data_IF_196405584088
#
_entry.id   IF_196405584088
#
_cell.length_a   1.000
_cell.length_b   1.000
_cell.length_c   1.000
_cell.angle_alpha   90.00
_cell.angle_beta   90.00
_cell.angle_gamma   90.00
#
_symmetry.space_group_name_H-M   'P 1'
#
loop_
_entity.id
_entity.type
_entity.pdbx_description
1 polymer ?
#
# COMPACT_ATOMS: atom_id res chain seq x y z
N UNK A 1 -15.57 -30.56 1.22
CA UNK A 1 -14.67 -29.85 1.95
C UNK A 1 -14.93 -28.41 2.22
N UNK A 2 -15.26 -28.69 3.68
CA UNK A 2 -15.47 -27.40 4.59
C UNK A 2 -14.42 -26.69 4.86
N UNK A 3 -14.58 -25.34 4.45
CA UNK A 3 -13.43 -24.99 4.94
C UNK A 3 -13.53 -24.13 6.61
N UNK A 4 -12.69 -25.27 7.25
CA UNK A 4 -12.36 -25.33 8.74
C UNK A 4 -12.10 -23.78 9.20
N UNK A 5 -13.69 -22.77 9.72
CA UNK A 5 -13.53 -21.73 10.40
C UNK A 5 -12.45 -21.37 11.59
N UNK A 6 -11.61 -22.33 11.65
CA UNK A 6 -10.57 -22.26 12.55
C UNK A 6 -8.93 -22.20 11.78
N UNK A 7 -8.72 -21.87 10.49
CA UNK A 7 -7.82 -21.17 9.61
C UNK A 7 -7.01 -20.18 10.00
N UNK A 8 -6.01 -19.53 10.30
CA UNK A 8 -5.22 -18.42 10.34
C UNK A 8 -5.96 -17.27 9.23
N UNK A 9 -5.64 -17.61 7.77
CA UNK A 9 -5.87 -16.61 7.04
C UNK A 9 -7.43 -16.50 7.02
N UNK A 10 -8.34 -17.30 7.69
CA UNK A 10 -9.66 -16.84 7.80
C UNK A 10 -10.29 -15.44 9.05
N UNK A 11 -9.19 -15.58 10.23
CA UNK A 11 -9.00 -14.48 11.27
C UNK A 11 -8.49 -13.48 10.67
N UNK A 12 -7.50 -13.29 9.58
CA UNK A 12 -6.84 -12.34 8.99
C UNK A 12 -7.90 -11.41 8.10
N UNK A 13 -8.41 -12.11 7.40
CA UNK A 13 -9.54 -11.82 6.43
C UNK A 13 -10.73 -10.90 7.00
N UNK A 14 -11.14 -11.62 7.96
CA UNK A 14 -11.76 -10.37 8.99
C UNK A 14 -11.45 -9.22 9.76
N UNK A 15 -10.25 -9.50 10.04
CA UNK A 15 -9.64 -8.33 10.67
C UNK A 15 -9.09 -7.12 10.12
N UNK A 16 -8.80 -7.68 8.51
CA UNK A 16 -8.68 -6.82 7.35
C UNK A 16 -9.80 -5.93 6.46
N UNK A 17 -11.56 -6.94 6.42
CA UNK A 17 -12.30 -6.83 5.72
C UNK A 17 -13.07 -5.52 7.40
N UNK A 18 -12.79 -6.15 8.58
CA UNK A 18 -13.73 -5.41 10.20
C UNK A 18 -12.91 -3.96 9.50
N UNK A 19 -11.43 -3.93 9.91
CA UNK A 19 -10.86 -2.95 10.00
C UNK A 19 -11.01 -1.80 8.59
N UNK A 20 -10.98 -2.56 7.42
CA UNK A 20 -11.12 -1.59 6.40
C UNK A 20 -12.85 -0.78 6.45
N UNK A 21 -13.57 -1.92 6.74
CA UNK A 21 -15.11 -1.36 6.92
C UNK A 21 -15.14 -0.55 8.00
N UNK A 22 -14.45 -0.06 8.76
CA UNK A 22 -13.92 0.69 10.17
C UNK A 22 -13.65 2.06 9.70
N UNK A 23 -12.29 1.54 9.03
CA UNK A 23 -11.38 2.79 8.81
C UNK A 23 -11.62 3.60 7.40
N UNK A 24 -12.22 2.81 6.46
CA UNK A 24 -12.93 3.95 5.62
C UNK A 24 -14.14 4.94 5.74
N UNK A 25 -15.10 4.17 6.68
CA UNK A 25 -16.06 5.41 6.90
C UNK A 25 -15.94 6.68 8.00
N UNK A 26 -14.78 6.30 8.99
CA UNK A 26 -14.25 6.92 9.53
C UNK A 26 -13.45 8.51 8.91
N UNK A 27 -12.33 7.58 8.23
CA UNK A 27 -11.71 8.88 7.50
C UNK A 27 -12.19 9.78 6.73
N UNK A 28 -12.82 8.98 5.52
CA UNK A 28 -14.14 9.70 4.62
C UNK A 28 -14.82 10.86 5.26
N UNK A 29 -15.29 10.23 6.60
CA UNK A 29 -15.91 11.42 7.39
C UNK A 29 -15.51 12.71 7.69
N UNK A 30 -13.82 12.56 8.11
CA UNK A 30 -12.70 13.70 8.51
C UNK A 30 -12.53 14.22 7.26
N UNK A 31 -12.82 13.83 6.03
CA UNK A 31 -12.28 14.08 4.36
C UNK A 31 -10.72 13.63 4.65
N UNK A 32 -10.16 12.87 5.36
CA UNK A 32 -8.56 12.67 4.82
C UNK A 32 -8.59 11.28 4.16
N UNK A 33 -8.02 11.18 3.35
CA UNK A 33 -7.48 10.11 2.02
C UNK A 33 -7.85 8.87 2.56
N UNK A 34 -8.22 7.49 2.21
CA UNK A 34 -8.42 6.73 3.25
C UNK A 34 -6.60 6.13 2.93
N UNK A 35 -5.75 6.23 2.27
CA UNK A 35 -4.82 5.66 2.19
C UNK A 35 -3.98 5.88 3.56
N UNK A 36 -3.96 7.49 4.01
CA UNK A 36 -3.10 7.49 5.58
C UNK A 36 -3.43 6.89 6.69
N UNK A 37 -5.23 6.88 6.72
CA UNK A 37 -5.97 5.71 7.53
C UNK A 37 -4.93 4.38 7.38
N UNK A 38 -5.07 4.04 6.31
CA UNK A 38 -4.67 2.30 6.38
C UNK A 38 -3.27 2.03 6.91
N UNK A 39 -2.08 3.48 6.37
CA UNK A 39 -0.97 3.36 6.54
C UNK A 39 -0.49 3.20 8.34
N UNK A 40 -1.59 4.81 8.60
CA UNK A 40 -1.57 4.63 10.13
C UNK A 40 -1.93 3.48 10.92
N UNK A 41 -3.51 2.89 10.63
CA UNK A 41 -3.51 1.59 11.47
C UNK A 41 -2.79 0.85 11.24
N UNK A 42 -1.84 0.34 9.92
CA UNK A 42 -0.83 -0.70 9.97
C UNK A 42 0.50 -0.36 10.89
N UNK A 43 0.65 0.85 10.94
CA UNK A 43 1.50 1.37 11.86
C UNK A 43 1.09 0.99 13.47
N UNK A 44 -0.02 1.19 13.83
CA UNK A 44 -0.46 1.37 14.71
C UNK A 44 -0.37 -0.13 15.27
N UNK A 45 -1.14 -1.21 14.49
CA UNK A 45 -1.67 -2.24 14.63
C UNK A 45 -0.39 -3.32 14.57
N UNK A 46 0.62 -3.08 13.77
CA UNK A 46 1.83 -3.82 13.31
C UNK A 46 2.42 -4.12 15.05
N UNK A 47 3.10 -5.17 14.18
CA UNK A 47 3.64 -6.19 15.43
C UNK A 47 4.65 -5.23 16.29
N UNK A 48 5.41 -4.42 15.59
CA UNK A 48 6.14 -3.40 16.83
C UNK A 48 5.65 -2.45 17.25
N UNK A 49 4.27 -1.97 16.91
CA UNK A 49 3.26 -1.14 17.77
C UNK A 49 2.38 -1.77 18.81
N UNK A 50 0.85 -1.72 18.94
CA UNK A 50 0.19 -2.30 19.40
C UNK A 50 0.65 -3.99 19.37
N UNK A 51 1.45 -4.46 18.42
CA UNK A 51 1.77 -5.68 18.92
C UNK A 51 2.32 -6.21 20.14
N UNK A 52 3.24 -5.73 20.08
CA UNK A 52 4.46 -5.26 21.76
C UNK A 52 3.11 -5.55 23.03
N UNK A 53 2.64 -4.61 23.12
CA UNK A 53 1.66 -4.90 24.35
C UNK A 53 0.54 -5.89 24.52
N UNK A 54 0.87 -6.78 23.56
CA UNK A 54 -0.28 -8.51 23.44
C UNK A 54 0.06 -8.89 25.11
N UNK A 55 1.65 -8.81 25.05
CA UNK A 55 2.27 -9.51 26.70
C UNK A 55 1.72 -9.01 27.76
N UNK A 56 0.96 -7.95 27.66
CA UNK A 56 0.21 -7.31 28.68
C UNK A 56 -1.00 -7.16 28.98
N UNK A 57 -1.70 -7.34 27.69
CA UNK A 57 -2.87 -7.50 27.45
C UNK A 57 -3.09 -8.38 26.18
N UNK A 58 -3.82 -9.64 26.97
CA UNK A 58 -4.21 -10.80 26.22
C UNK A 58 -5.10 -10.57 24.89
N UNK A 59 -5.80 -10.07 24.86
CA UNK A 59 -7.44 -9.33 24.17
C UNK A 59 -6.64 -8.62 22.52
N UNK A 60 -5.36 -8.00 22.93
CA UNK A 60 -5.13 -7.59 21.81
C UNK A 60 -4.64 -8.30 21.04
N UNK A 61 -4.33 -9.22 20.93
CA UNK A 61 -4.43 -10.33 19.69
C UNK A 61 -5.66 -10.36 19.00
N UNK A 62 -6.40 -10.55 18.92
CA UNK A 62 -7.58 -10.61 18.32
C UNK A 62 -7.79 -9.25 17.17
N UNK A 63 -7.10 -7.86 17.92
CA UNK A 63 -6.90 -6.59 17.14
C UNK A 63 -5.30 -6.73 16.41
N UNK A 64 -4.66 -7.40 16.53
CA UNK A 64 -2.78 -6.96 16.15
C UNK A 64 -2.60 -7.83 14.96
N UNK A 65 -1.87 -7.68 14.41
CA UNK A 65 -1.70 -8.74 13.41
C UNK A 65 -0.19 -9.15 13.45
N UNK A 66 -0.43 -10.85 13.89
CA UNK A 66 0.48 -11.17 14.46
C UNK A 66 1.59 -11.82 13.75
N UNK A 67 1.32 -12.07 12.24
CA UNK A 67 2.32 -12.30 10.84
C UNK A 67 2.04 -11.70 10.07
N UNK A 68 3.09 -10.74 9.55
CA UNK A 68 3.00 -9.85 8.27
C UNK A 68 2.70 -10.68 7.15
N UNK A 69 3.33 -12.12 7.10
CA UNK A 69 3.39 -12.90 5.82
C UNK A 69 2.36 -13.19 5.12
N UNK A 70 0.95 -13.89 6.53
CA UNK A 70 -0.48 -14.31 6.27
C UNK A 70 -0.94 -13.36 5.00
N UNK A 71 -0.92 -12.09 5.56
CA UNK A 71 -1.69 -10.58 4.57
C UNK A 71 -1.03 -10.32 2.96
N UNK A 72 0.15 -10.67 3.40
CA UNK A 72 1.14 -10.69 2.11
C UNK A 72 0.76 -11.13 0.69
N UNK A 73 0.00 -12.44 0.50
CA UNK A 73 -0.59 -12.75 -0.61
C UNK A 73 -1.97 -11.83 -1.16
N UNK A 74 -2.63 -11.19 0.02
CA UNK A 74 -3.80 -10.65 -0.14
C UNK A 74 -3.60 -8.94 -0.42
N UNK A 75 -2.86 -8.49 -0.25
CA UNK A 75 -1.80 -7.28 -1.04
C UNK A 75 -1.46 -7.34 -1.98
N UNK A 76 -0.92 -8.46 -2.45
CA UNK A 76 -0.44 -8.94 -3.54
C UNK A 76 -1.65 -8.99 -4.91
N UNK A 77 -2.36 -9.81 -4.65
CA UNK A 77 -3.93 -9.90 -4.90
C UNK A 77 -4.12 -8.68 -5.20
N UNK A 78 -4.30 -7.91 -4.49
CA UNK A 78 -5.41 -6.66 -4.42
C UNK A 78 -4.50 -5.50 -5.31
N UNK A 79 -3.27 -5.36 -5.02
CA UNK A 79 -2.11 -4.84 -6.32
C UNK A 79 -2.57 -5.28 -7.62
N UNK A 80 -2.75 -6.64 -7.84
CA UNK A 80 -2.74 -7.11 -9.30
C UNK A 80 -4.53 -6.56 -9.55
N UNK A 81 -5.45 -6.91 -8.79
CA UNK A 81 -6.78 -6.46 -9.19
C UNK A 81 -6.68 -5.20 -9.70
N UNK A 82 -6.26 -4.26 -8.77
CA UNK A 82 -5.91 -2.88 -8.98
C UNK A 82 -5.57 -2.62 -10.51
N UNK A 83 -5.01 -2.81 -10.80
CA UNK A 83 -3.92 -2.93 -12.19
C UNK A 83 -4.67 -3.27 -13.10
N UNK A 84 -4.80 -4.38 -12.71
CA UNK A 84 -6.03 -5.07 -14.15
C UNK A 84 -7.30 -3.87 -13.94
N UNK A 85 -8.21 -3.85 -12.94
CA UNK A 85 -9.16 -2.94 -13.55
C UNK A 85 -8.95 -1.41 -14.07
N UNK A 86 -7.58 -0.92 -13.75
CA UNK A 86 -6.89 0.19 -14.04
C UNK A 86 -6.72 0.27 -15.72
N UNK A 87 -6.18 -1.20 -16.22
CA UNK A 87 -5.92 -1.86 -17.34
C UNK A 87 -7.32 -1.79 -18.58
N UNK A 88 -8.43 -2.02 -17.64
CA UNK A 88 -9.29 -1.92 -18.19
C UNK A 88 -10.50 -0.66 -18.78
N UNK A 89 -10.04 0.56 -17.83
CA UNK A 89 -10.57 0.93 -17.57
C UNK A 89 -9.90 2.49 -18.83
N UNK A 90 -8.45 1.84 -19.32
CA UNK A 90 -7.26 2.45 -20.30
C UNK A 90 -7.87 1.99 -21.64
N UNK A 91 -8.81 2.72 -22.07
CA UNK A 91 -8.69 2.42 -23.92
C UNK A 91 -7.51 2.90 -24.44
N UNK A 92 -7.09 1.96 -25.73
CA UNK A 92 -5.89 2.51 -26.24
C UNK A 92 -5.74 3.50 -27.01
N UNK A 93 -7.16 3.71 -27.53
CA UNK A 93 -7.41 5.08 -28.50
C UNK A 93 -7.46 6.23 -27.44
N UNK A 94 -7.64 6.43 -25.83
CA UNK A 94 -7.78 7.23 -25.06
C UNK A 94 -6.13 7.73 -24.80
N UNK A 95 -4.98 6.70 -24.47
CA UNK A 95 -3.99 7.08 -24.43
C UNK A 95 -2.98 7.25 -25.47
N UNK A 96 -3.09 6.79 -26.62
CA UNK A 96 -3.15 7.33 -28.02
C UNK A 96 -3.03 8.72 -28.01
N UNK A 97 -4.40 9.52 -27.54
CA UNK A 97 -4.33 10.91 -27.46
C UNK A 97 -3.76 11.61 -26.90
N UNK A 98 -3.47 10.90 -25.48
CA UNK A 98 -2.53 11.81 -24.74
C UNK A 98 -1.32 11.20 -24.66
N UNK A 99 -0.42 10.44 -25.74
CA UNK A 99 0.68 10.53 -25.95
C UNK A 99 1.99 10.76 -25.31
N UNK A 100 1.62 12.50 -26.04
CA UNK A 100 2.64 13.51 -25.37
C UNK A 100 2.68 13.49 -23.80
N UNK A 101 1.20 13.85 -23.55
CA UNK A 101 1.60 14.28 -22.31
C UNK A 101 1.98 12.93 -21.00
N UNK A 102 1.91 11.78 -21.61
CA UNK A 102 1.99 10.22 -20.67
C UNK A 102 3.15 10.59 -21.07
N UNK A 103 3.63 9.60 -22.22
CA UNK A 103 5.31 9.09 -22.48
C UNK A 103 5.84 10.25 -22.64
N UNK A 104 5.58 12.02 -23.20
CA UNK A 104 6.53 13.07 -23.83
C UNK A 104 7.00 13.38 -21.30
N UNK A 105 5.78 14.18 -21.34
CA UNK A 105 6.19 14.97 -20.28
C UNK A 105 5.72 13.95 -18.71
N UNK A 106 5.07 13.38 -19.30
CA UNK A 106 4.52 12.41 -17.29
C UNK A 106 6.13 11.41 -17.20
N UNK A 107 6.68 10.73 -18.37
CA UNK A 107 8.00 10.04 -18.20
C UNK A 107 9.02 11.01 -18.41
N UNK A 108 9.42 12.14 -18.54
CA UNK A 108 9.99 13.12 -18.05
C UNK A 108 10.22 13.45 -16.80
N UNK A 109 8.84 13.83 -16.54
CA UNK A 109 8.76 13.98 -14.69
C UNK A 109 9.23 13.28 -13.69
N UNK A 110 8.55 12.01 -14.35
CA UNK A 110 8.69 10.71 -13.58
C UNK A 110 10.47 10.59 -13.49
N UNK A 111 11.25 10.45 -14.19
CA UNK A 111 12.60 10.54 -14.31
C UNK A 111 13.55 11.47 -13.69
N UNK A 112 13.23 12.96 -13.70
CA UNK A 112 13.17 14.26 -13.34
C UNK A 112 13.26 14.17 -11.63
N UNK A 113 11.96 13.38 -11.14
CA UNK A 113 11.39 13.57 -9.99
C UNK A 113 12.32 12.40 -9.22
N UNK A 114 12.82 11.32 -9.66
CA UNK A 114 13.30 10.14 -9.03
C UNK A 114 14.60 10.14 -9.64
N UNK A 115 15.52 11.02 -10.39
CA UNK A 115 16.33 11.62 -9.85
C UNK A 115 17.02 12.79 -8.72
N UNK A 116 16.28 13.23 -8.73
CA UNK A 116 16.46 14.80 -7.70
C UNK A 116 16.26 13.69 -6.52
N UNK A 117 15.43 13.17 -6.22
CA UNK A 117 15.04 12.26 -4.72
C UNK A 117 16.55 11.59 -4.53
N UNK A 118 16.76 10.32 -5.60
CA UNK A 118 17.69 9.61 -5.59
C UNK A 118 19.23 10.45 -5.68
N UNK A 119 19.01 11.49 -6.20
CA UNK A 119 20.63 12.08 -6.24
C UNK A 119 20.73 12.91 -4.55
N UNK A 120 19.64 13.29 -3.89
CA UNK A 120 19.12 13.45 -2.66
C UNK A 120 19.84 12.30 -1.92
N UNK A 121 19.11 10.88 -2.18
CA UNK A 121 19.63 9.71 -0.95
C UNK A 121 20.62 9.35 -1.03
N UNK A 122 21.65 9.26 -2.14
CA UNK A 122 23.19 9.36 -2.23
C UNK A 122 24.21 10.55 -1.62
N UNK A 123 23.76 12.00 -1.81
CA UNK A 123 23.89 12.75 -0.78
C UNK A 123 23.80 12.24 0.62
N UNK A 124 23.13 11.71 0.90
CA UNK A 124 22.82 11.17 2.53
C UNK A 124 23.17 9.79 3.07
N UNK A 125 24.25 9.05 1.51
CA UNK A 125 25.26 8.09 2.40
C UNK A 125 24.31 6.84 1.34
N UNK A 126 23.25 6.43 1.17
CA UNK A 126 22.42 5.31 0.57
C UNK A 126 23.20 4.84 -0.64
N UNK A 127 22.99 3.46 -0.79
CA UNK A 127 23.86 2.92 -1.70
C UNK A 127 23.15 3.05 -2.75
N UNK A 128 23.74 2.96 -4.25
CA UNK A 128 23.34 3.42 -5.09
C UNK A 128 22.06 3.02 -6.09
N UNK A 129 22.15 1.45 -5.75
CA UNK A 129 21.11 0.73 -5.82
C UNK A 129 19.76 1.28 -5.31
N UNK A 130 19.87 1.18 -3.63
CA UNK A 130 18.53 1.76 -2.75
C UNK A 130 18.29 3.10 -3.36
N UNK A 131 19.40 3.98 -3.50
CA UNK A 131 18.81 5.35 -3.93
C UNK A 131 17.90 5.29 -5.21
N UNK A 132 18.43 4.52 -6.19
CA UNK A 132 17.36 4.51 -7.62
C UNK A 132 15.95 4.17 -7.34
N UNK A 133 15.93 2.66 -6.51
CA UNK A 133 15.25 2.12 -5.84
C UNK A 133 14.17 3.37 -5.63
N UNK A 134 14.18 3.79 -4.38
CA UNK A 134 13.87 4.61 -3.66
C UNK A 134 13.15 5.82 -4.36
N UNK A 135 14.27 6.26 -5.18
CA UNK A 135 13.84 7.54 -5.92
C UNK A 135 12.92 7.38 -6.91
N UNK A 136 12.99 5.99 -7.65
CA UNK A 136 11.79 5.43 -8.74
C UNK A 136 10.88 5.60 -7.77
N UNK A 137 10.46 4.72 -6.35
CA UNK A 137 9.43 4.33 -5.93
C UNK A 137 8.57 5.43 -5.56
N UNK A 138 9.44 6.34 -4.77
CA UNK A 138 8.94 7.67 -4.12
C UNK A 138 8.42 8.67 -5.47
N UNK A 139 9.00 8.67 -6.66
CA UNK A 139 8.66 9.42 -8.12
C UNK A 139 7.04 8.96 -8.63
N UNK A 140 6.78 7.81 -8.46
CA UNK A 140 5.36 7.16 -8.37
C UNK A 140 4.34 7.92 -7.91
N UNK A 141 3.71 8.93 -8.43
CA UNK A 141 2.07 9.35 -8.02
C UNK A 141 0.98 8.21 -8.64
N UNK A 142 0.73 7.71 -7.15
CA UNK A 142 -0.45 7.14 -7.02
C UNK A 142 -1.96 7.62 -7.93
N UNK A 143 -2.49 7.77 -8.29
CA UNK A 143 -3.88 8.20 -9.38
C UNK A 143 -4.85 7.54 -8.62
N UNK A 144 -5.17 6.96 -7.41
CA UNK A 144 -6.49 6.57 -6.57
C UNK A 144 -7.11 7.58 -5.72
#
# INVERSE_FOLDING_TARGET
MAFSLTSAAFSDALVILGTAGLVIPAFTRFRITPVIGFILVGALIGPNALGRLVADFPWLYYVTISDPHSIEPFAEFGIILLLFSIGLELSFRRLWGMRRAVFGLGSSKLILSALIIGGGLLIFGERPGGALGLGLALALSSTA
#
